data_IF_539006572719
#
_entry.id   IF_539006572719
#
_cell.length_a   1.000
_cell.length_b   1.000
_cell.length_c   1.000
_cell.angle_alpha   90.00
_cell.angle_beta   90.00
_cell.angle_gamma   90.00
#
_symmetry.space_group_name_H-M   'P 1'
#
loop_
_entity.id
_entity.type
_entity.pdbx_description
1 polymer ?
#
# COMPACT_ATOMS: atom_id res chain seq x y z
N UNK A 1 -21.13 5.46 6.50
CA UNK A 1 -21.04 5.81 8.26
C UNK A 1 -19.83 6.85 8.68
N UNK A 2 -20.03 7.16 9.66
CA UNK A 2 -19.16 8.01 10.16
C UNK A 2 -17.85 7.53 10.87
N UNK A 3 -16.71 7.77 10.33
CA UNK A 3 -15.59 7.15 11.07
C UNK A 3 -14.85 8.17 11.64
N UNK A 4 -14.05 7.69 12.31
CA UNK A 4 -12.83 8.48 12.87
C UNK A 4 -11.64 8.87 12.36
N UNK A 5 -11.55 8.75 10.73
CA UNK A 5 -10.48 8.92 10.69
C UNK A 5 -11.00 10.59 9.53
N UNK A 6 -9.68 11.67 9.83
CA UNK A 6 -9.32 12.44 9.14
C UNK A 6 -8.94 12.36 7.97
N UNK A 7 -9.59 12.25 6.76
CA UNK A 7 -9.20 11.81 5.20
C UNK A 7 -8.09 13.37 5.46
N UNK A 8 -6.91 13.15 4.52
CA UNK A 8 -5.63 14.21 3.90
C UNK A 8 -6.60 14.77 2.59
N UNK A 9 -6.33 16.23 2.41
CA UNK A 9 -6.65 16.82 1.23
C UNK A 9 -8.27 16.43 1.00
N UNK A 10 -8.62 16.38 1.79
CA UNK A 10 -10.28 16.29 1.25
C UNK A 10 -11.39 17.04 2.27
N UNK A 11 -13.00 17.26 1.38
CA UNK A 11 -13.87 18.32 2.47
C UNK A 11 -14.57 17.50 3.33
N UNK A 12 -13.93 17.07 4.78
CA UNK A 12 -14.61 16.53 5.80
C UNK A 12 -16.10 16.64 5.96
N UNK A 13 -17.00 17.62 5.22
CA UNK A 13 -18.64 17.47 5.40
C UNK A 13 -19.17 17.30 4.45
N UNK A 14 -18.63 17.12 3.15
CA UNK A 14 -18.71 16.32 2.03
C UNK A 14 -19.19 14.76 2.47
N UNK A 15 -17.60 14.28 3.54
CA UNK A 15 -17.55 13.19 4.00
C UNK A 15 -18.45 12.25 4.70
N UNK A 16 -18.92 13.26 5.98
CA UNK A 16 -19.36 12.83 7.21
C UNK A 16 -20.56 12.86 6.41
N UNK A 17 -21.49 13.58 5.62
CA UNK A 17 -22.71 13.43 4.87
C UNK A 17 -22.82 12.52 4.18
N UNK A 18 -21.71 12.03 3.01
CA UNK A 18 -22.10 11.03 2.05
C UNK A 18 -21.48 9.96 2.45
N UNK A 19 -20.67 9.97 3.25
CA UNK A 19 -19.29 8.63 3.88
C UNK A 19 -18.57 8.32 2.59
N UNK A 20 -17.17 7.64 3.32
CA UNK A 20 -16.32 7.86 2.22
C UNK A 20 -16.65 6.81 0.80
N UNK A 21 -15.78 6.81 -0.13
CA UNK A 21 -15.47 5.70 -1.35
C UNK A 21 -14.94 5.10 -0.59
N UNK A 22 -15.15 3.54 -0.25
CA UNK A 22 -14.06 2.43 0.20
C UNK A 22 -14.35 1.47 -0.46
N UNK A 23 -12.48 1.58 -1.19
CA UNK A 23 -11.88 0.59 -2.01
C UNK A 23 -11.65 -0.88 -0.79
N UNK A 24 -11.48 -2.06 -2.19
CA UNK A 24 -11.84 -2.88 -0.95
C UNK A 24 -10.85 -4.76 -2.40
N UNK A 25 -10.80 -4.20 -3.08
CA UNK A 25 -10.03 -4.87 -4.44
C UNK A 25 -9.06 -4.27 -5.25
N UNK A 26 -8.07 -4.56 -5.39
CA UNK A 26 -7.21 -4.39 -6.85
C UNK A 26 -6.26 -5.54 -7.36
N UNK A 27 -6.29 -5.26 -8.90
CA UNK A 27 -5.93 -6.13 -9.91
C UNK A 27 -5.03 -5.85 -11.19
N UNK A 28 -4.25 -5.82 -10.97
CA UNK A 28 -2.87 -4.69 -12.31
C UNK A 28 -3.43 -2.98 -12.24
N UNK A 29 -4.14 -2.62 -13.17
CA UNK A 29 -4.15 -1.31 -13.16
C UNK A 29 -5.97 -1.34 -12.66
N UNK A 30 -6.61 -2.38 -12.01
CA UNK A 30 -8.00 -2.32 -11.84
C UNK A 30 -8.05 -2.19 -10.23
N UNK A 31 -8.99 -1.12 -9.99
CA UNK A 31 -9.80 -1.42 -8.26
C UNK A 31 -11.05 -1.46 -7.80
N UNK A 32 -11.60 -1.54 -7.46
CA UNK A 32 -12.99 -1.78 -6.89
C UNK A 32 -13.60 -1.73 -5.51
N UNK A 33 -14.29 -0.43 -5.71
CA UNK A 33 -15.13 -0.54 -4.73
C UNK A 33 -15.80 -1.68 -3.23
N UNK A 34 -16.65 -0.92 -2.40
CA UNK A 34 -17.19 -1.91 -1.56
C UNK A 34 -18.39 -2.13 -2.11
N UNK A 35 -19.06 -1.39 -3.41
CA UNK A 35 -20.48 -1.78 -3.79
C UNK A 35 -19.98 -2.50 -4.97
N UNK A 36 -18.49 -2.84 -5.58
CA UNK A 36 -18.43 -3.95 -6.19
C UNK A 36 -17.95 -3.15 -7.82
N UNK A 37 -17.98 -1.29 -7.91
CA UNK A 37 -17.93 -0.85 -8.94
C UNK A 37 -16.60 -0.78 -9.02
N UNK A 38 -16.31 -0.80 -10.73
CA UNK A 38 -15.05 -1.53 -10.99
C UNK A 38 -14.08 0.43 -11.80
N UNK A 39 -12.88 0.37 -11.03
CA UNK A 39 -12.63 2.06 -11.93
C UNK A 39 -11.19 1.86 -12.46
N UNK A 40 -10.56 2.21 -13.36
CA UNK A 40 -9.47 2.32 -13.76
C UNK A 40 -8.63 3.24 -12.87
N UNK A 41 -7.72 2.77 -12.85
CA UNK A 41 -6.53 3.48 -11.59
C UNK A 41 -4.82 3.81 -12.51
N UNK A 42 -5.50 5.44 -13.41
CA UNK A 42 -5.17 6.17 -14.26
C UNK A 42 -3.32 6.65 -13.69
N UNK A 43 -3.71 7.16 -12.17
CA UNK A 43 -2.71 7.45 -11.37
C UNK A 43 -2.01 6.69 -10.85
N UNK A 44 -2.26 5.39 -10.43
CA UNK A 44 -0.97 4.41 -9.78
C UNK A 44 -1.23 4.52 -8.39
N UNK A 45 -2.70 4.95 -7.90
CA UNK A 45 -3.07 5.50 -6.81
C UNK A 45 -2.40 6.90 -6.97
N UNK A 46 -1.51 7.24 -5.67
CA UNK A 46 -0.72 8.47 -6.00
C UNK A 46 0.77 8.28 -6.14
N UNK A 47 1.06 8.31 -7.72
CA UNK A 47 1.91 7.65 -8.28
C UNK A 47 3.28 6.49 -7.93
N UNK A 48 2.91 6.10 -7.25
CA UNK A 48 3.52 4.79 -6.48
C UNK A 48 3.00 3.35 -6.90
N UNK A 49 1.73 3.23 -7.01
CA UNK A 49 1.60 2.05 -7.26
C UNK A 49 1.79 1.40 -8.71
N UNK A 50 3.24 1.43 -9.43
CA UNK A 50 3.90 1.12 -10.56
C UNK A 50 3.66 -0.27 -10.83
N UNK A 51 4.24 -1.23 -10.20
CA UNK A 51 3.65 -2.62 -10.60
C UNK A 51 2.18 -3.10 -10.62
N UNK A 52 1.56 -2.35 -10.80
CA UNK A 52 -0.15 -2.55 -10.31
C UNK A 52 -0.25 -3.00 -8.76
N UNK A 53 -1.65 -3.53 -8.90
CA UNK A 53 -2.55 -3.86 -7.05
C UNK A 53 -2.57 -5.42 -7.77
N UNK A 54 -2.40 -5.68 -6.47
CA UNK A 54 -2.33 -7.62 -6.12
C UNK A 54 -1.56 -8.13 -6.42
N UNK A 55 -0.36 -8.16 -6.46
CA UNK A 55 0.94 -8.83 -6.72
C UNK A 55 0.93 -9.73 -5.24
N UNK A 56 0.59 -10.80 -5.64
CA UNK A 56 1.05 -12.10 -4.46
C UNK A 56 2.31 -11.89 -4.33
N UNK A 57 3.29 -11.91 -5.07
CA UNK A 57 4.41 -12.38 -4.79
C UNK A 57 5.44 -11.22 -3.75
N UNK A 58 4.99 -10.34 -3.72
CA UNK A 58 5.41 -8.93 -3.37
C UNK A 58 4.49 -9.28 -1.79
N UNK A 59 3.76 -9.41 -1.89
CA UNK A 59 2.84 -9.65 -0.17
C UNK A 59 3.89 -10.59 0.37
N UNK A 60 3.68 -11.69 -0.16
CA UNK A 60 4.40 -13.26 0.18
C UNK A 60 5.85 -12.68 0.95
N UNK A 61 6.67 -12.12 0.31
CA UNK A 61 7.99 -11.81 0.70
C UNK A 61 7.58 -11.01 2.09
N UNK A 62 7.08 -9.48 1.67
CA UNK A 62 6.85 -8.98 3.00
C UNK A 62 6.44 -9.67 4.15
N UNK A 63 5.40 -10.75 4.14
CA UNK A 63 5.38 -11.74 5.55
C UNK A 63 5.89 -12.62 5.98
N UNK A 64 7.14 -13.35 4.90
CA UNK A 64 8.03 -13.73 4.86
C UNK A 64 9.27 -13.06 6.28
N UNK A 65 9.45 -11.91 5.38
CA UNK A 65 10.51 -11.08 6.00
C UNK A 65 10.34 -10.65 7.25
N UNK A 66 8.51 -10.03 7.53
CA UNK A 66 8.19 -9.58 8.62
C UNK A 66 8.00 -11.06 9.89
N UNK A 67 7.84 -11.89 9.53
CA UNK A 67 7.81 -12.84 10.39
C UNK A 67 9.06 -13.64 10.77
N UNK A 68 10.12 -12.92 10.03
CA UNK A 68 11.67 -13.63 10.53
C UNK A 68 12.20 -12.57 11.49
N UNK A 69 12.37 -11.54 10.73
CA UNK A 69 12.63 -10.30 11.46
C UNK A 69 12.11 -8.71 10.84
N UNK A 70 10.99 -8.50 11.44
CA UNK A 70 9.94 -7.07 10.92
C UNK A 70 10.74 -5.89 10.74
N UNK A 71 11.82 -5.55 11.26
CA UNK A 71 12.68 -4.31 11.82
C UNK A 71 13.96 -4.66 12.61
N UNK A 72 15.00 -3.70 12.55
CA UNK A 72 16.46 -4.20 13.77
C UNK A 72 16.70 -2.32 13.25
N UNK A 73 17.41 -2.05 13.70
CA UNK A 73 18.89 -1.14 13.63
C UNK A 73 19.67 -1.27 12.85
N UNK A 74 20.13 -0.24 11.87
CA UNK A 74 20.77 -0.18 10.63
C UNK A 74 22.43 0.29 11.51
N UNK A 75 22.15 0.80 12.84
CA UNK A 75 23.41 1.70 13.43
C UNK A 75 24.39 0.76 13.69
N UNK A 76 25.86 0.87 13.79
CA UNK A 76 26.99 0.48 13.77
C UNK A 76 27.28 -0.82 12.76
N UNK A 77 27.59 -1.75 13.67
CA UNK A 77 27.83 -3.08 12.77
C UNK A 77 26.43 -3.38 12.60
N UNK A 78 25.30 -3.28 12.59
CA UNK A 78 24.26 -4.30 12.16
C UNK A 78 23.53 -4.05 11.02
N UNK A 79 23.04 -4.96 10.49
CA UNK A 79 22.07 -4.73 9.35
C UNK A 79 21.37 -6.25 9.12
N UNK A 80 20.34 -6.10 7.78
CA UNK A 80 19.77 -7.64 7.68
C UNK A 80 20.35 -7.60 6.03
N UNK A 81 20.02 -9.26 5.71
CA UNK A 81 20.39 -9.57 4.29
C UNK A 81 19.16 -9.07 3.49
N UNK A 82 18.58 -8.49 3.35
CA UNK A 82 17.73 -7.79 2.38
C UNK A 82 18.27 -6.54 1.99
N UNK A 83 18.09 -5.64 3.23
CA UNK A 83 19.40 -4.38 3.14
C UNK A 83 20.30 -4.54 2.32
N UNK A 84 21.07 -5.52 2.43
CA UNK A 84 22.67 -5.74 1.55
C UNK A 84 22.54 -5.94 0.44
N UNK A 85 21.16 -6.97 0.10
CA UNK A 85 21.12 -7.34 -1.47
C UNK A 85 20.14 -5.91 -2.21
N UNK A 86 19.51 -5.47 -1.00
CA UNK A 86 18.90 -4.32 -2.13
C UNK A 86 20.34 -2.94 -2.43
N UNK A 87 21.11 -2.70 -1.61
CA UNK A 87 22.12 -2.01 -1.70
C UNK A 87 22.90 -2.10 -2.69
N UNK A 88 23.37 -3.47 -3.00
CA UNK A 88 24.00 -4.52 -4.11
C UNK A 88 23.61 -4.36 -5.75
N UNK A 89 22.15 -4.12 -5.75
CA UNK A 89 21.25 -4.21 -6.86
C UNK A 89 21.03 -2.88 -7.36
N UNK A 90 20.91 -1.77 -6.56
CA UNK A 90 20.29 -0.71 -6.81
C UNK A 90 21.74 0.72 -7.11
N UNK A 91 23.09 -0.04 -6.74
CA UNK A 91 24.41 0.57 -6.81
C UNK A 91 24.53 0.38 -8.43
#
# INVERSE_FOLDING_TARGET
MANAFWHGFADMNAISTNGPLVMTKGEGSWVWDDKGKKYFDAAGALWYMNVGHGRKEIGEAMAAQASNIASYSSFGECTTAPTIELADLVA
#
